data_IF_045052780480
#
_entry.id   IF_045052780480
#
_cell.length_a   1.000
_cell.length_b   1.000
_cell.length_c   1.000
_cell.angle_alpha   90.00
_cell.angle_beta   90.00
_cell.angle_gamma   90.00
#
_symmetry.space_group_name_H-M   'P 1'
#
loop_
_entity.id
_entity.type
_entity.pdbx_description
1 polymer ?
#
# COMPACT_ATOMS: atom_id res chain seq x y z
N UNK A 1 -24.23 -4.28 -22.40
CA UNK A 1 -23.32 -3.46 -22.40
C UNK A 1 -23.25 -2.04 -21.94
N UNK A 2 -22.15 -2.23 -20.95
CA UNK A 2 -21.75 -0.81 -19.69
C UNK A 2 -21.64 0.59 -20.89
N UNK A 3 -21.65 1.19 -20.29
CA UNK A 3 -21.34 2.51 -20.76
C UNK A 3 -19.85 2.50 -20.47
N UNK A 4 -19.43 3.13 -21.39
CA UNK A 4 -17.49 3.25 -21.25
C UNK A 4 -17.30 4.50 -20.05
N UNK A 5 -16.64 4.03 -18.76
CA UNK A 5 -16.73 5.01 -17.45
C UNK A 5 -15.76 5.75 -18.51
N UNK A 6 -16.24 6.96 -18.30
CA UNK A 6 -15.64 8.28 -18.67
C UNK A 6 -14.45 8.35 -17.83
N UNK A 7 -13.20 9.30 -18.42
CA UNK A 7 -11.88 9.07 -17.55
C UNK A 7 -12.30 10.58 -16.76
N UNK A 8 -11.84 10.66 -15.37
CA UNK A 8 -12.31 11.56 -14.63
C UNK A 8 -10.65 12.43 -14.22
N UNK A 9 -10.50 13.60 -14.63
CA UNK A 9 -9.34 14.17 -14.29
C UNK A 9 -9.10 14.25 -12.61
N UNK A 10 -8.41 13.46 -12.11
CA UNK A 10 -8.27 13.28 -10.98
C UNK A 10 -6.80 14.08 -10.28
N UNK A 11 -6.99 14.52 -9.26
CA UNK A 11 -5.64 15.66 -8.64
C UNK A 11 -5.24 14.31 -7.62
N UNK A 12 -4.16 13.85 -7.70
CA UNK A 12 -2.99 13.51 -6.87
C UNK A 12 -2.11 14.31 -6.03
N UNK A 13 -1.94 13.87 -5.05
CA UNK A 13 -0.75 14.19 -4.43
C UNK A 13 0.08 13.57 -3.96
N UNK A 14 1.28 13.84 -4.23
CA UNK A 14 2.80 13.06 -4.09
C UNK A 14 3.53 13.15 -3.50
N UNK A 15 4.71 12.83 -2.81
CA UNK A 15 5.48 13.10 -2.34
C UNK A 15 7.15 12.61 -3.25
N UNK A 16 7.77 13.99 -3.52
CA UNK A 16 8.88 14.08 -4.10
C UNK A 16 10.52 13.41 -3.15
N UNK A 17 11.23 12.89 -4.40
CA UNK A 17 12.57 12.90 -3.27
C UNK A 17 13.20 13.50 -1.97
N UNK A 18 13.04 14.86 -2.46
CA UNK A 18 13.23 15.79 -1.48
C UNK A 18 12.29 16.06 -0.07
N UNK A 19 10.90 15.42 -0.59
CA UNK A 19 9.74 14.99 0.73
C UNK A 19 9.05 16.45 0.66
N UNK A 20 9.23 17.14 -0.46
CA UNK A 20 7.43 17.62 -0.37
C UNK A 20 6.63 16.98 -1.07
N UNK A 21 5.35 17.52 -0.75
CA UNK A 21 4.01 17.02 -1.06
C UNK A 21 3.96 17.98 -2.38
N UNK A 22 3.27 17.55 -3.56
CA UNK A 22 2.97 18.58 -4.47
C UNK A 22 1.26 17.91 -5.50
N UNK A 23 0.81 18.67 -6.02
CA UNK A 23 -0.25 18.07 -6.81
C UNK A 23 0.49 17.50 -8.37
N UNK A 24 -0.58 16.26 -8.65
CA UNK A 24 0.05 15.98 -10.42
C UNK A 24 -1.54 15.49 -10.61
N UNK A 25 -1.82 15.79 -11.75
CA UNK A 25 -3.07 15.88 -12.63
C UNK A 25 -2.89 14.43 -13.42
N UNK A 26 -3.67 13.36 -13.09
CA UNK A 26 -3.93 11.76 -14.00
C UNK A 26 -5.36 12.18 -14.27
N UNK A 27 -5.48 11.56 -15.73
CA UNK A 27 -6.62 10.76 -16.21
C UNK A 27 -7.13 9.41 -15.63
N UNK A 28 -7.70 9.37 -14.44
CA UNK A 28 -7.87 7.73 -14.25
C UNK A 28 -9.73 7.48 -14.55
N UNK A 29 -9.98 6.25 -15.08
CA UNK A 29 -11.27 6.18 -14.82
C UNK A 29 -11.59 4.32 -13.49
N UNK A 30 -12.57 4.53 -13.25
CA UNK A 30 -12.93 3.84 -12.35
C UNK A 30 -12.84 2.30 -13.15
N UNK A 31 -12.09 1.06 -12.16
CA UNK A 31 -12.60 -0.24 -12.78
C UNK A 31 -12.52 -1.37 -12.08
N UNK A 32 -13.77 -2.68 -12.55
CA UNK A 32 -13.68 -3.65 -11.91
C UNK A 32 -12.88 -4.75 -12.14
N UNK A 33 -12.57 -5.85 -10.78
CA UNK A 33 -11.52 -6.86 -11.41
C UNK A 33 -12.29 -8.04 -9.92
N UNK A 34 -12.17 -9.47 -10.71
CA UNK A 34 -12.41 -10.41 -10.14
C UNK A 34 -11.43 -10.84 -9.31
N UNK A 35 -11.58 -10.73 -7.93
CA UNK A 35 -10.36 -11.05 -6.98
C UNK A 35 -9.99 -13.13 -6.97
N UNK A 36 -8.80 -13.34 -7.21
CA UNK A 36 -8.77 -14.77 -7.23
C UNK A 36 -8.78 -15.83 -5.71
N UNK A 37 -9.57 -16.70 -5.44
CA UNK A 37 -9.51 -17.67 -4.43
C UNK A 37 -8.62 -17.90 -3.33
N UNK A 38 -7.32 -18.06 -3.73
CA UNK A 38 -6.17 -18.32 -3.58
C UNK A 38 -5.59 -17.18 -2.74
N UNK A 39 -4.82 -16.67 -1.92
CA UNK A 39 -3.73 -15.77 -1.12
C UNK A 39 -2.61 -16.22 -1.38
N UNK A 40 -1.43 -15.57 -1.37
CA UNK A 40 -0.23 -15.51 -0.49
C UNK A 40 -0.17 -14.79 0.35
N UNK A 41 0.42 -15.46 1.65
CA UNK A 41 0.65 -14.90 2.69
C UNK A 41 2.02 -14.48 2.89
N UNK A 42 2.29 -13.10 2.80
CA UNK A 42 3.54 -12.29 3.07
C UNK A 42 4.45 -11.41 4.31
N UNK A 43 4.95 -11.95 4.96
CA UNK A 43 5.37 -11.33 6.42
C UNK A 43 6.00 -9.68 6.75
N UNK A 44 5.35 -9.06 7.02
CA UNK A 44 5.60 -7.93 7.37
C UNK A 44 7.07 -7.58 8.47
N UNK A 45 8.12 -8.03 8.26
CA UNK A 45 9.47 -8.02 9.28
C UNK A 45 9.60 -6.81 9.56
N UNK A 46 9.48 -6.20 10.64
CA UNK A 46 10.66 -5.07 10.87
C UNK A 46 12.16 -4.97 10.43
N UNK A 47 12.49 -3.93 10.15
CA UNK A 47 14.29 -3.43 9.61
C UNK A 47 14.46 -2.74 10.52
N UNK A 48 14.04 -2.27 11.33
CA UNK A 48 14.45 -0.96 12.28
C UNK A 48 14.10 -1.59 13.91
N UNK A 49 14.91 -0.85 14.95
CA UNK A 49 14.57 -0.73 15.84
C UNK A 49 14.08 0.86 16.21
N UNK A 50 12.74 0.47 16.98
CA UNK A 50 11.67 1.69 17.08
C UNK A 50 11.02 1.39 18.91
N UNK A 51 11.20 2.75 19.58
CA UNK A 51 10.32 2.86 20.55
C UNK A 51 9.07 3.34 20.38
N UNK A 52 7.92 3.46 20.85
CA UNK A 52 6.86 3.88 20.77
C UNK A 52 6.06 3.79 21.60
N UNK A 53 5.08 4.55 21.66
CA UNK A 53 3.96 5.01 22.68
C UNK A 53 3.08 4.90 22.46
N UNK A 54 2.14 4.43 23.25
CA UNK A 54 0.43 3.81 23.56
C UNK A 54 -0.09 5.22 22.69
N UNK A 55 -0.79 4.45 21.85
CA UNK A 55 -1.74 5.72 20.69
C UNK A 55 -0.97 6.55 19.79
N UNK A 56 0.40 6.62 19.44
CA UNK A 56 0.80 7.25 18.40
C UNK A 56 0.64 6.12 17.01
N UNK A 57 0.69 7.05 16.19
CA UNK A 57 0.92 6.35 14.62
C UNK A 57 2.09 6.62 14.07
N UNK A 58 3.35 5.45 13.97
CA UNK A 58 4.36 5.31 13.69
C UNK A 58 4.45 4.65 12.05
N UNK A 59 5.69 4.88 11.50
CA UNK A 59 6.10 4.85 10.26
C UNK A 59 7.32 3.77 10.55
N UNK A 60 7.04 2.26 10.41
CA UNK A 60 8.00 1.31 10.79
C UNK A 60 8.22 0.43 9.17
N UNK A 61 9.77 0.71 9.30
CA UNK A 61 10.38 0.33 8.20
C UNK A 61 10.46 -1.29 8.14
N UNK A 62 10.00 -2.02 6.93
CA UNK A 62 10.33 -3.45 6.88
C UNK A 62 11.26 -4.26 5.89
N UNK A 63 11.62 -5.37 5.87
CA UNK A 63 12.19 -6.47 4.97
C UNK A 63 11.50 -5.75 3.57
N UNK A 64 11.81 -5.58 2.73
CA UNK A 64 11.17 -5.14 1.41
C UNK A 64 10.20 -6.79 0.52
N UNK A 65 8.67 -5.97 0.54
CA UNK A 65 7.80 -7.43 0.01
C UNK A 65 7.97 -6.75 -1.42
N UNK A 66 7.77 -7.49 -2.51
CA UNK A 66 7.42 -7.17 -4.12
C UNK A 66 5.62 -7.54 -4.03
N UNK A 67 4.84 -6.93 -4.68
CA UNK A 67 4.06 -6.96 -5.17
C UNK A 67 3.96 -6.51 -6.57
N UNK A 68 4.03 -8.08 -7.58
CA UNK A 68 3.59 -8.54 -8.55
C UNK A 68 2.26 -7.46 -8.94
N UNK A 69 2.68 -7.13 -10.41
CA UNK A 69 1.60 -6.54 -10.91
C UNK A 69 0.21 -7.50 -10.88
N UNK A 70 -0.71 -6.77 -11.21
CA UNK A 70 -2.12 -7.63 -11.16
C UNK A 70 -2.51 -8.80 -9.62
N UNK A 71 -2.15 -7.52 -8.83
CA UNK A 71 -2.26 -8.35 -7.15
C UNK A 71 -2.40 -6.98 -6.48
N UNK A 72 -3.74 -7.19 -5.44
CA UNK A 72 -3.84 -6.74 -4.07
C UNK A 72 -3.75 -7.11 -2.83
N UNK A 73 -3.07 -6.32 -2.23
CA UNK A 73 -2.67 -6.58 -0.73
C UNK A 73 -3.03 -5.95 0.70
N UNK A 74 -4.05 -7.21 1.24
CA UNK A 74 -4.89 -6.62 2.69
C UNK A 74 -4.44 -7.22 3.81
N UNK A 75 -3.93 -6.12 4.43
CA UNK A 75 -3.54 -6.52 5.88
C UNK A 75 -4.54 -7.61 6.80
N UNK A 76 -4.07 -8.50 7.29
CA UNK A 76 -4.34 -9.64 8.01
C UNK A 76 -5.47 -9.03 8.84
N UNK A 77 -6.79 -9.87 9.60
CA UNK A 77 -7.71 -9.01 10.17
C UNK A 77 -7.28 -9.23 11.52
N UNK A 78 -6.19 -10.43 11.44
CA UNK A 78 -5.60 -10.54 12.86
C UNK A 78 -4.56 -9.96 13.54
N UNK A 79 -4.42 -9.59 14.40
CA UNK A 79 -3.03 -8.71 15.01
C UNK A 79 -2.27 -9.50 15.49
N UNK A 80 -1.21 -9.82 14.49
CA UNK A 80 0.11 -10.53 14.97
C UNK A 80 1.06 -10.24 16.26
N UNK A 81 1.23 -8.70 16.50
CA UNK A 81 1.66 -8.05 17.16
C UNK A 81 1.53 -7.57 18.33
N UNK A 82 1.93 -7.69 19.43
CA UNK A 82 0.88 -7.25 20.48
C UNK A 82 1.13 -5.95 21.11
N UNK A 83 2.33 -5.24 20.81
CA UNK A 83 2.32 -3.72 20.80
C UNK A 83 1.59 -2.50 19.36
N UNK A 84 1.92 -3.14 18.14
CA UNK A 84 1.49 -2.70 17.62
C UNK A 84 0.52 -3.10 16.54
N UNK A 85 -0.53 -2.51 16.15
CA UNK A 85 -1.02 -2.92 14.84
C UNK A 85 -0.78 -2.36 13.54
N UNK A 86 -0.89 -3.10 12.39
CA UNK A 86 -0.62 -2.96 10.99
C UNK A 86 -2.14 -2.00 10.67
N UNK A 87 -1.99 -1.06 9.83
CA UNK A 87 -2.87 0.07 8.90
C UNK A 87 -2.61 -0.16 7.99
N UNK A 88 -1.70 -0.04 7.13
CA UNK A 88 -1.42 0.67 5.89
C UNK A 88 -0.17 0.00 5.73
N UNK A 89 0.20 0.28 4.13
CA UNK A 89 1.34 -0.60 3.58
C UNK A 89 1.76 0.39 2.43
N UNK A 90 2.98 0.57 2.50
CA UNK A 90 3.64 1.70 1.40
C UNK A 90 5.16 1.72 1.20
N UNK A 91 5.51 1.89 -0.18
CA UNK A 91 6.67 2.30 -0.86
C UNK A 91 7.69 3.01 -0.24
N UNK A 92 7.20 4.24 0.28
CA UNK A 92 7.73 5.39 0.86
C UNK A 92 6.96 6.75 -0.11
N UNK A 93 8.14 7.80 -0.42
CA UNK A 93 7.55 8.53 -0.71
C UNK A 93 8.16 8.62 -2.36
N UNK A 94 6.70 8.24 -2.78
CA UNK A 94 6.71 7.96 -3.74
C UNK A 94 5.19 8.47 -4.46
N UNK A 95 5.00 8.64 -5.82
CA UNK A 95 3.42 8.66 -6.22
C UNK A 95 3.10 6.70 -6.14
N UNK A 96 1.27 7.02 -5.53
CA UNK A 96 1.18 5.78 -5.90
C UNK A 96 1.09 4.97 -6.88
N UNK A 97 1.39 4.36 -7.31
CA UNK A 97 1.30 3.08 -8.28
C UNK A 97 -0.29 2.54 -8.45
N UNK A 98 -0.56 2.52 -9.44
CA UNK A 98 -2.07 1.49 -9.92
C UNK A 98 -1.68 0.04 -9.63
N UNK A 99 -2.59 -1.15 -10.21
CA UNK A 99 -2.77 -2.58 -9.22
C UNK A 99 -1.85 -3.17 -10.87
N UNK A 100 -1.83 -2.68 -11.75
CA UNK A 100 -1.16 -3.06 -12.98
C UNK A 100 0.25 -3.21 -13.03
N UNK A 101 1.21 -2.02 -11.91
CA UNK A 101 2.09 -2.24 -11.85
C UNK A 101 2.56 -3.00 -10.77
N UNK A 102 4.13 -2.97 -11.18
CA UNK A 102 4.54 -3.99 -9.29
C UNK A 102 5.04 -2.80 -8.74
N UNK A 103 4.71 -3.37 -7.56
CA UNK A 103 4.94 -2.20 -5.78
C UNK A 103 6.12 -2.74 -5.28
N UNK A 104 6.50 -2.03 -4.39
CA UNK A 104 7.69 -2.44 -3.48
C UNK A 104 6.87 -1.47 -2.23
N UNK A 105 6.46 -2.90 -1.00
CA UNK A 105 6.66 -2.57 0.35
C UNK A 105 7.37 -2.19 1.00
N UNK A 106 8.18 -1.05 1.91
CA UNK A 106 8.91 -0.88 2.26
C UNK A 106 8.44 -0.52 3.84
N UNK A 107 7.56 -0.03 4.34
CA UNK A 107 6.69 0.77 5.02
C UNK A 107 5.55 0.13 5.47
N UNK A 108 5.32 -0.19 7.12
CA UNK A 108 4.24 -0.27 7.78
C UNK A 108 3.95 0.60 8.44
N UNK A 109 2.48 1.37 8.35
CA UNK A 109 2.17 2.76 9.04
C UNK A 109 1.39 1.50 10.23
N UNK A 110 1.37 1.62 11.50
CA UNK A 110 0.95 1.42 12.83
C UNK A 110 0.73 2.34 13.56
N UNK A 111 -0.30 1.38 14.17
CA UNK A 111 -1.10 2.30 15.70
C UNK A 111 -0.34 1.51 16.75
N UNK A 112 0.65 2.27 17.49
CA UNK A 112 0.87 1.04 19.06
C UNK A 112 -0.12 1.35 19.89
N UNK A 113 -0.71 0.21 21.01
CA UNK A 113 -1.35 0.02 21.37
C UNK A 113 -0.96 -0.36 22.83
N UNK A 114 0.21 -0.12 22.99
CA UNK A 114 1.05 -0.04 24.59
C UNK A 114 2.47 0.31 24.21
N UNK A 115 2.83 1.31 25.19
CA UNK A 115 4.36 1.78 25.19
C UNK A 115 5.67 0.27 25.36
N UNK A 116 6.71 0.50 24.35
CA UNK A 116 7.35 -0.51 24.80
C UNK A 116 8.10 -0.15 23.20
N UNK A 117 8.81 -1.28 22.76
CA UNK A 117 10.03 -1.56 21.91
C UNK A 117 9.57 -2.42 20.61
N UNK A 118 9.65 -1.97 19.44
CA UNK A 118 9.86 -2.48 18.09
C UNK A 118 11.21 -3.16 18.28
N UNK A 119 11.57 -4.62 17.48
CA UNK A 119 12.97 -4.76 17.37
C UNK A 119 12.79 -5.09 16.08
N UNK A 120 14.23 -4.89 15.31
CA UNK A 120 14.24 -5.71 13.88
C UNK A 120 14.14 -7.47 13.91
N UNK A 121 13.35 -7.72 13.12
CA UNK A 121 13.08 -8.97 12.88
C UNK A 121 11.85 -9.36 13.34
N UNK A 122 11.19 -8.41 14.35
CA UNK A 122 9.98 -8.48 14.41
C UNK A 122 9.05 -8.98 13.75
N UNK A 123 7.65 -9.91 13.87
CA UNK A 123 7.00 -9.94 13.03
C UNK A 123 6.04 -8.77 13.26
N UNK A 124 5.46 -7.94 12.25
CA UNK A 124 4.45 -6.91 12.50
C UNK A 124 3.04 -6.79 12.34
N UNK A 125 3.37 -7.42 11.19
CA UNK A 125 1.83 -8.59 10.95
C UNK A 125 2.25 -9.40 9.63
N UNK A 126 0.77 -9.34 9.03
CA UNK A 126 0.76 -10.57 7.81
C UNK A 126 -0.29 -9.51 6.77
N UNK A 127 0.51 -9.72 5.35
CA UNK A 127 -0.49 -9.52 4.06
C UNK A 127 -0.78 -10.41 3.61
N UNK A 128 -1.88 -10.75 2.87
CA UNK A 128 -2.75 -11.38 2.08
C UNK A 128 -2.72 -10.98 0.53
N UNK A 129 -2.06 -11.62 0.18
CA UNK A 129 -2.05 -11.29 -1.48
C UNK A 129 -2.21 -11.74 -2.17
N UNK A 130 -3.89 -11.06 -3.07
CA UNK A 130 -4.64 -12.27 -4.06
C UNK A 130 -4.45 -11.55 -5.34
N UNK A 131 -4.23 -12.64 -6.59
CA UNK A 131 -4.02 -12.26 -7.60
C UNK A 131 -5.79 -11.82 -8.50
N UNK A 132 -5.23 -10.43 -9.02
CA UNK A 132 -6.70 -10.23 -9.52
C UNK A 132 -6.81 -9.90 -10.95
N UNK A 133 -8.31 -10.22 -12.02
CA UNK A 133 -7.89 -10.24 -13.35
C UNK A 133 -8.97 -9.56 -13.52
N UNK A 134 -8.69 -7.92 -14.24
CA UNK A 134 -9.89 -7.38 -14.96
C UNK A 134 -10.95 -7.77 -15.38
N UNK A 135 -11.78 -6.97 -15.34
CA UNK A 135 -13.09 -7.21 -16.55
C UNK A 135 -12.77 -6.15 -17.63
N UNK A 136 -13.52 -6.65 -19.20
CA UNK A 136 -12.98 -6.21 -19.96
C UNK A 136 -13.08 -4.80 -20.23
N UNK A 137 -13.03 -3.66 -19.19
CA UNK A 137 -13.13 -2.13 -19.51
C UNK A 137 -12.05 -1.85 -18.16
N UNK A 138 -10.85 -2.15 -17.47
CA UNK A 138 -9.55 -1.49 -17.72
C UNK A 138 -8.82 -0.84 -18.17
N UNK A 139 -8.98 0.80 -18.00
CA UNK A 139 -8.52 0.93 -18.36
C UNK A 139 -6.59 1.77 -17.82
N UNK A 140 -5.57 1.94 -18.43
CA UNK A 140 -4.60 2.66 -17.49
C UNK A 140 -4.31 3.91 -17.23
N UNK A 141 -4.25 4.71 -15.92
CA UNK A 141 -4.81 5.96 -15.40
C UNK A 141 -3.24 6.25 -16.51
N UNK A 142 -3.47 7.82 -17.26
CA UNK A 142 -2.57 8.47 -17.86
C UNK A 142 -2.20 9.89 -17.28
N UNK A 143 -0.98 10.42 -17.00
CA UNK A 143 -0.79 11.59 -16.40
C UNK A 143 -0.73 12.54 -17.51
N UNK A 144 -1.75 13.68 -17.18
CA UNK A 144 -1.83 14.74 -18.20
C UNK A 144 -0.54 16.24 -17.96
N UNK A 145 -0.74 16.21 -16.61
CA UNK A 145 0.48 17.55 -16.38
C UNK A 145 0.91 17.20 -14.98
N UNK A 146 2.12 18.01 -15.10
CA UNK A 146 2.76 18.39 -13.82
C UNK A 146 3.31 19.54 -13.58
N UNK A 147 2.78 20.28 -12.76
CA UNK A 147 2.97 21.61 -11.74
C UNK A 147 4.27 21.88 -11.46
#
# INVERSE_FOLDING_TARGET
MSEGEEFERVNLRITTKDGKCVPITVEAAPYEFTVGTRAKWEMMIADEDLDVKKGECVNIRIRPLTLHSHTIALPCAFNQHPIVTALRVHEGRCAPKPVEAQRTVRYVIALALSDGEVRKGDLLGVLNIFPVMFTRNAREPRVVSEE
#
